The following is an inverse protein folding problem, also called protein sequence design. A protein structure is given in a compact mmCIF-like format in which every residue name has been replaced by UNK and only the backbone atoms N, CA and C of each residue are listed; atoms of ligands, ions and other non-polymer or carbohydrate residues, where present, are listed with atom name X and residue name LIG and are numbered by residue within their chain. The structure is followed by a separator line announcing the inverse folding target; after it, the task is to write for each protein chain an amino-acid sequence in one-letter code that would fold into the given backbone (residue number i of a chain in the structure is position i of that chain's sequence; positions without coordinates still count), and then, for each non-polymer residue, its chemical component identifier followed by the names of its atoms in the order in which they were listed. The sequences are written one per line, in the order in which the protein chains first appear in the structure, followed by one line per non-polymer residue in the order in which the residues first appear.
data_IF_949572499872
#
_entry.id   IF_949572499872
#
_cell.length_a   1.000
_cell.length_b   1.000
_cell.length_c   1.000
_cell.angle_alpha   90.00
_cell.angle_beta   90.00
_cell.angle_gamma   90.00
#
_symmetry.space_group_name_H-M   'P 1'
#
loop_
_entity.id
_entity.type
_entity.pdbx_description
1 polymer ?
#
# COMPACT_ATOMS: atom_id res chain seq x y z
N UNK A 1 54.86 33.38 -12.17
CA UNK A 1 53.81 33.82 -13.54
C UNK A 1 53.44 32.52 -13.51
N UNK A 2 53.90 31.42 -12.81
CA UNK A 2 53.14 30.06 -13.69
C UNK A 2 52.23 29.31 -11.93
N UNK A 3 53.21 29.56 -11.34
CA UNK A 3 52.14 29.08 -9.12
C UNK A 3 51.25 29.83 -9.41
N UNK A 4 50.42 30.88 -9.92
CA UNK A 4 49.52 31.58 -9.76
C UNK A 4 48.22 30.90 -10.62
N UNK A 5 48.99 30.79 -11.97
CA UNK A 5 48.13 29.84 -12.89
C UNK A 5 47.60 28.38 -12.47
N UNK A 6 48.45 27.58 -11.90
CA UNK A 6 48.39 26.45 -10.85
C UNK A 6 47.65 26.84 -9.95
N UNK A 7 47.35 27.39 -9.34
CA UNK A 7 46.68 27.79 -8.16
C UNK A 7 45.50 28.24 -8.68
N UNK A 8 44.87 28.86 -9.47
CA UNK A 8 43.51 29.11 -10.06
C UNK A 8 43.17 28.00 -11.04
N UNK A 9 43.66 27.18 -11.81
CA UNK A 9 43.21 25.90 -12.17
C UNK A 9 43.25 24.83 -11.54
N UNK A 10 43.78 25.23 -10.34
CA UNK A 10 43.28 23.75 -9.04
C UNK A 10 42.11 24.43 -8.16
N UNK A 11 41.87 25.42 -8.36
CA UNK A 11 40.63 26.21 -7.72
C UNK A 11 39.17 25.87 -8.74
N UNK A 12 39.38 25.83 -10.04
CA UNK A 12 38.53 25.94 -11.21
C UNK A 12 37.99 24.10 -10.90
N UNK A 13 39.18 23.81 -11.29
CA UNK A 13 38.57 21.51 -11.08
C UNK A 13 37.80 21.09 -9.55
N UNK A 14 37.53 22.22 -8.56
CA UNK A 14 37.34 21.92 -7.21
C UNK A 14 35.84 22.52 -7.45
N UNK A 15 35.80 23.66 -8.40
CA UNK A 15 34.23 24.13 -8.44
C UNK A 15 33.74 23.36 -9.39
N UNK A 16 34.02 22.48 -10.16
CA UNK A 16 32.95 21.71 -11.25
C UNK A 16 32.80 20.49 -10.32
N UNK A 17 33.18 20.19 -9.30
CA UNK A 17 32.32 19.01 -8.60
C UNK A 17 31.80 19.11 -7.20
N UNK A 18 31.10 20.39 -7.35
CA UNK A 18 29.83 20.48 -6.50
C UNK A 18 28.62 20.67 -7.26
N UNK A 19 28.67 20.86 -8.59
CA UNK A 19 27.41 20.49 -9.10
C UNK A 19 27.05 18.81 -8.94
N UNK A 20 26.48 18.52 -7.51
CA UNK A 20 24.94 17.86 -7.87
C UNK A 20 25.67 16.36 -8.75
N UNK A 21 26.04 15.53 -8.06
CA UNK A 21 25.21 13.99 -7.60
C UNK A 21 23.90 14.45 -7.41
N UNK A 22 23.39 14.72 -7.69
CA UNK A 22 22.03 13.93 -7.83
C UNK A 22 22.24 12.80 -7.86
N UNK A 23 21.85 11.96 -7.02
CA UNK A 23 21.84 10.59 -6.54
C UNK A 23 20.57 10.87 -7.16
N UNK A 24 20.33 10.50 -8.02
CA UNK A 24 18.72 9.46 -8.61
C UNK A 24 18.57 8.93 -7.47
N UNK A 25 17.95 9.04 -6.18
CA UNK A 25 17.03 7.92 -5.22
C UNK A 25 16.41 7.01 -6.38
N UNK A 26 17.14 5.90 -6.64
CA UNK A 26 16.61 4.35 -7.07
C UNK A 26 15.38 4.75 -5.94
N UNK A 27 14.15 5.14 -5.94
CA UNK A 27 13.11 4.88 -5.07
C UNK A 27 12.92 3.27 -5.73
N UNK A 28 12.93 2.57 -4.82
CA UNK A 28 12.79 1.88 -4.91
C UNK A 28 11.61 1.43 -6.06
N UNK A 29 12.04 0.67 -7.26
CA UNK A 29 11.07 0.77 -8.34
C UNK A 29 9.54 0.81 -7.84
N UNK A 30 8.83 1.39 -7.74
CA UNK A 30 6.71 1.29 -7.68
C UNK A 30 6.82 1.23 -8.56
N UNK A 31 5.71 -0.21 -8.86
CA UNK A 31 5.04 0.10 -9.81
C UNK A 31 3.11 0.95 -9.47
N UNK A 32 3.35 1.80 -8.93
CA UNK A 32 2.12 2.42 -8.53
C UNK A 32 0.70 1.77 -8.49
N UNK A 33 0.93 0.29 -8.10
CA UNK A 33 -0.73 -0.33 -8.16
C UNK A 33 -1.22 -0.32 -6.85
N UNK A 34 -2.43 -0.79 -6.57
CA UNK A 34 -3.55 -0.83 -6.07
C UNK A 34 -4.34 -1.58 -6.01
N UNK A 35 -4.94 -2.32 -4.86
CA UNK A 35 -5.82 -3.56 -4.43
C UNK A 35 -7.05 -2.80 -4.00
N UNK A 36 -8.22 -3.07 -4.88
CA UNK A 36 -8.95 -2.51 -4.46
C UNK A 36 -10.40 -3.62 -4.24
N UNK A 37 -10.89 -3.59 -3.45
CA UNK A 37 -12.05 -5.04 -3.08
C UNK A 37 -13.68 -3.61 -2.93
N UNK A 38 -14.15 -3.75 -3.44
CA UNK A 38 -15.91 -3.49 -3.21
C UNK A 38 -16.48 -4.20 -2.75
N UNK A 39 -17.66 -3.76 -1.78
CA UNK A 39 -18.03 -5.07 -0.51
C UNK A 39 -19.36 -4.46 -0.15
N UNK A 40 -20.33 -5.74 -0.48
CA UNK A 40 -21.63 -5.98 0.34
C UNK A 40 -21.86 -5.64 0.98
N UNK A 41 -22.31 -5.93 2.00
CA UNK A 41 -23.06 -6.93 3.34
C UNK A 41 -23.89 -7.03 2.84
N UNK A 42 -24.23 -8.40 3.85
CA UNK A 42 -25.66 -8.94 4.03
C UNK A 42 -26.65 -8.37 4.34
N UNK A 43 -27.99 -8.62 4.06
CA UNK A 43 -28.92 -7.14 4.75
C UNK A 43 -29.07 -7.15 6.64
N UNK A 44 -29.36 -5.90 6.88
CA UNK A 44 -28.44 -5.58 8.40
C UNK A 44 -27.45 -6.29 9.60
N UNK A 45 -26.41 -6.46 7.87
CA UNK A 45 -25.11 -6.88 9.03
C UNK A 45 -24.02 -5.65 8.65
N UNK A 46 -24.05 -4.96 8.20
CA UNK A 46 -23.48 -3.55 8.14
C UNK A 46 -22.94 -3.09 9.31
N UNK A 47 -23.13 -2.98 10.81
CA UNK A 47 -22.48 -2.58 11.75
C UNK A 47 -21.66 -4.00 12.08
N UNK A 48 -22.04 -5.38 12.17
CA UNK A 48 -21.35 -6.64 12.24
C UNK A 48 -20.53 -6.38 11.54
N UNK A 49 -20.40 -6.04 9.89
CA UNK A 49 -19.15 -6.35 9.06
C UNK A 49 -18.03 -5.45 9.40
N UNK A 50 -18.60 -3.87 9.97
CA UNK A 50 -17.72 -2.91 10.58
C UNK A 50 -16.90 -3.52 11.40
N UNK A 51 -17.22 -4.29 12.33
CA UNK A 51 -16.88 -4.60 13.92
C UNK A 51 -15.56 -5.71 13.45
N UNK A 52 -16.10 -6.62 12.95
CA UNK A 52 -15.65 -7.75 12.06
C UNK A 52 -14.36 -7.02 11.70
N UNK A 53 -14.48 -6.02 10.33
CA UNK A 53 -13.43 -5.36 9.44
C UNK A 53 -12.35 -4.76 10.64
N UNK A 54 -12.82 -4.22 11.66
CA UNK A 54 -12.06 -3.93 12.46
C UNK A 54 -11.12 -4.69 13.54
N UNK A 55 -12.03 -5.68 13.72
CA UNK A 55 -11.04 -6.62 14.18
C UNK A 55 -10.11 -7.60 13.55
N UNK A 56 -10.49 -7.50 12.34
CA UNK A 56 -9.79 -8.03 11.08
C UNK A 56 -8.18 -7.27 10.91
N UNK A 57 -8.60 -5.76 10.96
CA UNK A 57 -7.58 -5.65 10.51
C UNK A 57 -6.63 -5.29 11.67
N UNK A 58 -6.92 -5.21 13.05
CA UNK A 58 -6.27 -4.93 14.22
C UNK A 58 -5.23 -6.59 14.00
N UNK A 59 -5.62 -7.56 13.85
CA UNK A 59 -5.03 -8.61 13.61
C UNK A 59 -3.84 -8.72 12.82
N UNK A 60 -4.47 -8.22 11.70
CA UNK A 60 -3.63 -8.42 10.17
C UNK A 60 -1.94 -6.93 10.71
N UNK A 61 -2.72 -6.06 11.44
CA UNK A 61 -1.69 -4.86 11.75
C UNK A 61 -0.50 -5.13 12.74
N UNK A 62 0.11 -6.20 13.25
CA UNK A 62 1.41 -6.63 13.44
C UNK A 62 1.88 -7.53 12.54
N UNK A 63 1.39 -7.94 11.35
CA UNK A 63 1.96 -8.93 10.86
C UNK A 63 3.24 -8.17 9.69
N UNK A 64 4.41 -8.51 9.62
CA UNK A 64 5.53 -8.19 8.35
C UNK A 64 5.18 -8.72 7.01
N UNK A 65 5.15 -7.42 6.79
CA UNK A 65 4.63 -7.32 5.13
C UNK A 65 3.35 -8.02 4.49
N UNK A 66 1.89 -7.73 5.52
CA UNK A 66 1.19 -7.59 5.40
C UNK A 66 0.79 -6.01 4.62
N UNK A 67 -0.40 -6.19 3.46
CA UNK A 67 -0.64 -5.02 2.70
C UNK A 67 -1.37 -4.06 4.08
N UNK A 68 -1.41 -2.94 4.01
CA UNK A 68 -2.25 -1.55 4.82
C UNK A 68 -3.32 -1.64 4.37
N UNK A 69 -4.60 -1.60 4.56
CA UNK A 69 -5.83 -1.25 3.75
C UNK A 69 -6.70 0.12 4.80
N UNK A 70 -6.85 0.75 3.90
CA UNK A 70 -7.63 2.21 4.23
C UNK A 70 -8.98 1.23 3.95
N UNK A 71 -10.04 1.80 4.89
CA UNK A 71 -11.40 1.06 4.55
C UNK A 71 -12.59 2.69 4.38
N UNK A 72 -13.63 2.78 3.48
CA UNK A 72 -14.49 3.40 3.52
C UNK A 72 -15.53 2.77 3.02
N UNK A 73 -16.73 3.69 4.07
CA UNK A 73 -18.40 3.13 3.52
C UNK A 73 -18.51 4.54 2.29
N UNK A 74 -19.42 3.71 1.55
CA UNK A 74 -20.38 4.62 0.25
C UNK A 74 -21.36 5.38 0.74
N UNK A 75 -21.00 6.82 1.08
CA UNK A 75 -22.29 7.62 2.09
C UNK A 75 -23.12 7.63 0.80
N UNK A 76 -23.17 8.04 -0.50
CA UNK A 76 -23.99 8.77 -1.43
C UNK A 76 -23.73 8.29 -2.50
N UNK A 77 -24.87 8.12 -3.59
CA UNK A 77 -24.58 7.29 -4.59
C UNK A 77 -25.39 6.00 -5.54
N UNK A 78 -25.18 5.36 -6.40
CA UNK A 78 -25.88 4.28 -6.88
C UNK A 78 -25.36 3.22 -5.81
N UNK A 79 -24.51 3.13 -5.24
CA UNK A 79 -23.83 2.17 -4.45
C UNK A 79 -23.74 2.67 -2.59
N UNK A 80 -24.14 3.44 -2.23
CA UNK A 80 -24.70 3.66 -1.38
C UNK A 80 -25.19 2.46 0.43
N UNK A 81 -24.19 2.46 1.07
CA UNK A 81 -24.43 1.33 2.19
C UNK A 81 -23.19 0.24 1.74
N UNK A 82 -22.69 0.31 0.76
CA UNK A 82 -21.41 -0.62 0.28
C UNK A 82 -19.96 0.02 0.94
N UNK A 83 -19.15 -0.86 0.73
CA UNK A 83 -17.57 -0.34 1.35
C UNK A 83 -17.03 -0.73 0.53
N UNK A 84 -15.63 0.12 1.11
CA UNK A 84 -14.11 -0.26 -0.40
C UNK A 84 -12.99 -0.45 0.74
N UNK A 85 -12.12 -1.72 0.39
CA UNK A 85 -11.32 -1.46 1.07
C UNK A 85 -10.24 -1.19 0.13
N UNK A 86 -9.19 -0.08 0.02
CA UNK A 86 -7.84 -0.31 -0.59
C UNK A 86 -6.70 -0.25 0.12
N UNK A 87 -5.99 -0.95 -0.49
CA UNK A 87 -4.74 -0.62 -0.33
C UNK A 87 -3.86 -0.50 -1.79
N UNK A 88 -2.31 0.41 -1.71
CA UNK A 88 -1.54 1.26 -2.68
C UNK A 88 -0.32 0.89 -2.10
N UNK A 89 0.69 1.52 -3.57
CA UNK A 89 1.68 1.63 -3.48
C UNK A 89 2.52 0.27 -3.76
N UNK A 90 1.90 -0.50 -4.43
CA UNK A 90 2.43 -1.90 -4.68
C UNK A 90 3.22 -2.04 -5.86
N UNK A 91 3.90 -3.27 -6.20
CA UNK A 91 4.51 -3.79 -7.03
C UNK A 91 4.18 -5.56 -7.33
N UNK A 92 4.39 -5.57 -8.66
CA UNK A 92 3.68 -7.16 -9.17
C UNK A 92 3.91 -7.96 -7.88
N UNK A 93 5.50 -7.82 -7.39
CA UNK A 93 5.82 -9.11 -6.85
C UNK A 93 5.45 -8.81 -5.20
N UNK A 94 4.66 -8.26 -4.80
CA UNK A 94 3.99 -7.87 -3.51
C UNK A 94 2.47 -8.95 -3.72
N UNK A 95 2.16 -9.11 -4.88
CA UNK A 95 1.14 -10.01 -4.82
C UNK A 95 1.37 -11.71 -5.07
N UNK A 96 2.36 -11.84 -5.05
CA UNK A 96 3.11 -13.35 -5.42
C UNK A 96 3.78 -13.27 -3.61
N UNK A 97 3.67 -12.68 -3.23
CA UNK A 97 4.42 -12.74 -1.79
C UNK A 97 3.51 -13.84 -0.64
N UNK A 98 4.31 -15.13 -0.63
CA UNK A 98 4.06 -16.01 0.05
C UNK A 98 4.42 -15.24 1.86
N UNK A 99 3.48 -15.70 3.05
CA UNK A 99 3.84 -15.74 4.48
C UNK A 99 3.61 -16.86 5.04
N UNK A 100 4.10 -16.88 6.24
CA UNK A 100 3.81 -18.06 6.89
C UNK A 100 2.05 -18.20 7.86
N UNK A 101 1.88 -16.59 7.73
CA UNK A 101 1.04 -16.29 8.54
C UNK A 101 -0.68 -16.16 7.17
N UNK A 102 -0.46 -16.30 6.01
CA UNK A 102 -1.08 -16.82 4.94
C UNK A 102 -2.43 -17.22 4.95
N UNK A 103 -2.19 -18.20 5.33
CA UNK A 103 -2.93 -19.54 6.27
C UNK A 103 -4.04 -19.24 7.15
N UNK A 104 -3.17 -18.38 8.06
CA UNK A 104 -4.21 -18.08 9.58
C UNK A 104 -4.92 -17.05 8.96
N UNK A 105 -4.40 -16.09 8.34
CA UNK A 105 -5.37 -15.18 8.19
C UNK A 105 -6.34 -15.41 6.97
N UNK A 106 -6.38 -16.16 6.24
CA UNK A 106 -7.51 -16.48 5.61
C UNK A 106 -8.59 -17.21 6.50
N UNK A 107 -8.26 -18.30 7.23
CA UNK A 107 -8.94 -18.32 8.15
C UNK A 107 -9.68 -17.41 8.97
N UNK A 108 -9.19 -16.97 9.40
CA UNK A 108 -9.55 -15.47 10.41
C UNK A 108 -11.27 -14.62 9.61
N UNK A 109 -10.14 -14.40 8.39
CA UNK A 109 -11.20 -13.54 7.16
C UNK A 109 -12.50 -14.70 7.05
N UNK A 110 -12.00 -16.13 6.99
CA UNK A 110 -13.36 -16.63 6.54
C UNK A 110 -14.32 -16.63 7.85
N UNK A 111 -13.28 -16.73 9.06
CA UNK A 111 -14.44 -17.29 10.30
C UNK A 111 -15.27 -15.94 10.81
N UNK A 112 -14.46 -14.75 10.87
CA UNK A 112 -14.79 -12.98 11.20
C UNK A 112 -15.66 -12.47 10.65
N UNK A 113 -15.19 -12.18 9.09
CA UNK A 113 -15.53 -10.87 7.89
C UNK A 113 -16.62 -11.71 6.80
N UNK A 114 -16.42 -13.33 6.59
CA UNK A 114 -16.52 -13.60 5.04
C UNK A 114 -18.13 -13.81 5.96
N UNK A 115 -18.82 -13.79 6.71
CA UNK A 115 -20.38 -14.11 7.05
C UNK A 115 -21.09 -13.20 7.23
N UNK A 116 -20.32 -12.06 6.89
CA UNK A 116 -21.31 -10.57 6.83
C UNK A 116 -21.20 -10.28 5.57
N UNK A 117 -20.18 -10.66 4.84
CA UNK A 117 -20.71 -9.76 3.20
C UNK A 117 -21.21 -11.16 2.17
N UNK A 118 -22.34 -10.66 1.58
CA UNK A 118 -22.80 -10.53 0.76
C UNK A 118 -22.39 -10.65 -0.89
N UNK A 119 -21.25 -9.88 -0.69
CA UNK A 119 -20.87 -9.76 -2.49
C UNK A 119 -19.63 -8.87 -1.86
N UNK A 120 -18.45 -9.71 -3.07
CA UNK A 120 -17.42 -8.87 -2.93
C UNK A 120 -16.77 -9.08 -4.62
N UNK A 121 -15.91 -7.81 -4.68
CA UNK A 121 -15.37 -7.26 -6.10
C UNK A 121 -13.74 -7.12 -5.79
N UNK A 122 -13.13 -7.55 -5.92
CA UNK A 122 -11.29 -7.28 -5.99
C UNK A 122 -11.34 -6.85 -7.24
N UNK A 123 -10.11 -6.05 -7.39
CA UNK A 123 -9.25 -5.59 -8.59
C UNK A 123 -8.28 -5.04 -8.35
N UNK A 124 -7.16 -4.93 -9.47
CA UNK A 124 -6.29 -4.37 -8.93
C UNK A 124 -6.08 -3.31 -10.08
N UNK A 125 -5.55 -2.34 -9.75
CA UNK A 125 -5.59 -0.83 -10.39
C UNK A 125 -4.40 -0.12 -10.96
#
# INVERSE_FOLDING_TARGET
MYFKKTLIMAAALTLLGSMSLAVAQDEEKNDGLARVAFITAKDGHNQALEEAIVKYHHFMGDKEGAMHYNWYSVETGEDTGSYIARSGGHNWADFDAEHDWNEEAGAKFAEWVAPHIEDVVVTIT
#
